data_IF_524478742981
#
_entry.id   IF_524478742981
#
_cell.length_a   1.000
_cell.length_b   1.000
_cell.length_c   1.000
_cell.angle_alpha   90.00
_cell.angle_beta   90.00
_cell.angle_gamma   90.00
#
_symmetry.space_group_name_H-M   'P 1'
#
loop_
_entity.id
_entity.type
_entity.pdbx_description
1 polymer ?
#
# COMPACT_ATOMS: atom_id res chain seq x y z
N UNK A 1 -17.14 -7.56 -17.24
CA UNK A 1 -17.70 -8.40 -16.79
C UNK A 1 -17.89 -8.03 -15.03
N UNK A 2 -18.66 -8.57 -14.24
CA UNK A 2 -18.69 -8.16 -12.87
C UNK A 2 -17.79 -9.21 -12.70
N UNK A 3 -17.64 -9.02 -11.94
CA UNK A 3 -16.07 -9.61 -10.77
C UNK A 3 -16.98 -10.91 -10.32
N UNK A 4 -16.27 -12.18 -10.24
CA UNK A 4 -17.18 -12.96 -9.82
C UNK A 4 -16.51 -13.11 -8.37
N UNK A 5 -17.63 -12.89 -7.00
CA UNK A 5 -17.39 -12.67 -5.47
C UNK A 5 -16.53 -13.85 -5.56
N UNK A 6 -15.46 -13.41 -4.11
CA UNK A 6 -14.34 -13.59 -3.54
C UNK A 6 -14.67 -15.17 -3.11
N UNK A 7 -14.09 -16.32 -3.67
CA UNK A 7 -14.60 -17.79 -2.87
C UNK A 7 -14.16 -17.98 -1.57
N UNK A 8 -13.86 -17.21 -0.92
CA UNK A 8 -13.56 -17.47 0.51
C UNK A 8 -14.97 -16.46 1.50
N UNK A 9 -15.87 -16.08 0.77
CA UNK A 9 -16.40 -15.26 1.32
C UNK A 9 -17.52 -15.33 2.34
N UNK A 10 -17.77 -16.36 3.16
CA UNK A 10 -18.97 -16.87 3.65
C UNK A 10 -18.29 -17.82 4.71
N UNK A 11 -18.59 -16.75 5.76
CA UNK A 11 -18.69 -17.23 7.55
C UNK A 11 -16.97 -17.52 8.13
N UNK A 12 -16.04 -17.30 7.41
CA UNK A 12 -14.74 -17.82 8.28
C UNK A 12 -13.80 -16.41 8.57
N UNK A 13 -14.29 -15.51 7.59
CA UNK A 13 -13.39 -14.02 8.09
C UNK A 13 -13.39 -13.15 9.52
N UNK A 14 -14.67 -12.97 9.72
CA UNK A 14 -15.30 -12.25 10.76
C UNK A 14 -14.18 -12.68 12.10
N UNK A 15 -13.46 -14.23 12.22
CA UNK A 15 -13.06 -13.72 13.78
C UNK A 15 -11.23 -14.06 13.00
N UNK A 16 -11.31 -14.48 11.86
CA UNK A 16 -9.59 -14.18 11.46
C UNK A 16 -9.41 -13.20 11.10
N UNK A 17 -10.40 -11.88 10.87
CA UNK A 17 -9.76 -10.17 11.18
C UNK A 17 -9.27 -10.08 12.14
N UNK A 18 -7.77 -9.29 11.83
CA UNK A 18 -7.06 -8.68 12.50
C UNK A 18 -8.19 -7.67 13.28
N UNK A 19 -8.74 -6.54 12.30
CA UNK A 19 -9.58 -5.42 12.45
C UNK A 19 -10.58 -5.27 11.89
N UNK A 20 -11.87 -5.44 12.34
CA UNK A 20 -12.84 -5.01 11.34
C UNK A 20 -13.00 -3.25 11.26
N UNK A 21 -13.11 -3.04 9.70
CA UNK A 21 -12.85 -1.01 9.94
C UNK A 21 -14.11 -0.99 9.46
N UNK A 22 -15.42 -1.41 8.93
CA UNK A 22 -16.48 -0.94 8.49
C UNK A 22 -17.04 -0.28 9.21
N UNK A 23 -17.05 -0.49 10.79
CA UNK A 23 -18.02 -0.29 12.05
C UNK A 23 -17.32 1.03 12.51
N UNK A 24 -15.74 1.89 12.11
CA UNK A 24 -15.41 3.02 12.30
C UNK A 24 -15.27 3.99 11.38
N UNK A 25 -15.77 3.45 10.40
CA UNK A 25 -16.10 4.63 8.73
C UNK A 25 -14.75 4.56 8.22
N UNK A 26 -13.90 3.69 8.82
CA UNK A 26 -12.42 3.22 7.74
C UNK A 26 -13.08 2.82 6.61
N UNK A 27 -13.24 3.20 5.65
CA UNK A 27 -14.00 3.10 4.17
C UNK A 27 -12.73 2.92 3.49
N UNK A 28 -12.37 1.86 2.49
CA UNK A 28 -11.82 1.61 1.32
C UNK A 28 -10.11 1.71 1.76
N UNK A 29 -9.78 0.79 2.58
CA UNK A 29 -8.22 1.05 3.35
C UNK A 29 -7.29 0.66 2.06
N UNK A 30 -6.09 1.40 2.08
CA UNK A 30 -5.20 1.67 0.99
C UNK A 30 -3.56 0.86 1.43
N UNK A 31 -3.69 1.38 2.75
CA UNK A 31 -2.12 1.18 3.05
C UNK A 31 -2.20 0.96 4.96
N UNK A 32 -1.19 0.56 5.34
CA UNK A 32 -1.35 0.27 7.18
C UNK A 32 0.62 0.14 7.46
N UNK A 33 0.26 0.55 8.92
CA UNK A 33 1.48 0.35 9.92
C UNK A 33 1.60 0.35 10.87
N UNK A 34 2.65 -0.53 11.54
CA UNK A 34 2.84 -0.60 13.28
C UNK A 34 3.58 0.39 13.76
N UNK A 35 3.08 1.20 14.59
CA UNK A 35 4.10 1.70 15.74
C UNK A 35 5.10 1.28 16.79
N UNK A 36 5.86 1.55 17.37
CA UNK A 36 6.36 1.20 18.17
C UNK A 36 5.74 0.25 19.24
N UNK A 37 4.59 1.13 19.80
CA UNK A 37 3.37 0.51 20.81
C UNK A 37 2.88 -0.46 20.28
N UNK A 38 3.07 -1.18 19.10
CA UNK A 38 2.36 -2.38 17.96
C UNK A 38 1.27 -1.75 17.37
N UNK A 39 0.89 -0.59 17.85
CA UNK A 39 -0.60 -0.45 17.31
C UNK A 39 -0.90 -0.15 15.98
N UNK A 40 -1.76 -0.55 15.64
CA UNK A 40 -1.99 -0.56 13.66
C UNK A 40 -2.69 0.41 13.64
N UNK A 41 -1.98 1.07 12.33
CA UNK A 41 -2.57 2.50 12.04
C UNK A 41 -3.03 2.29 10.40
N UNK A 42 -4.13 3.21 10.07
CA UNK A 42 -4.27 2.66 8.63
C UNK A 42 -5.45 3.72 8.25
N UNK A 43 -4.36 3.64 6.53
CA UNK A 43 -4.98 4.81 5.83
C UNK A 43 -5.94 4.26 5.23
N UNK A 44 -7.39 5.03 5.13
CA UNK A 44 -8.32 4.83 4.12
C UNK A 44 -8.68 5.60 3.47
N UNK A 45 -10.01 5.98 2.66
CA UNK A 45 -10.80 7.03 2.16
C UNK A 45 -11.25 7.97 3.37
N UNK A 46 -11.52 6.84 4.38
CA UNK A 46 -12.68 7.29 5.81
C UNK A 46 -11.59 8.23 6.22
N UNK A 47 -10.32 8.07 6.40
CA UNK A 47 -9.30 9.23 7.04
C UNK A 47 -8.44 8.07 7.50
N UNK A 48 -7.46 8.65 8.70
CA UNK A 48 -6.99 8.05 9.63
C UNK A 48 -7.23 7.71 10.75
N UNK A 49 -7.12 6.08 11.21
CA UNK A 49 -7.47 5.56 11.95
C UNK A 49 -6.03 4.95 12.79
N UNK A 50 -6.24 4.51 14.54
CA UNK A 50 -5.22 4.00 15.24
C UNK A 50 -5.93 2.90 15.73
N UNK A 51 -5.59 1.27 15.60
CA UNK A 51 -6.24 0.71 16.61
C UNK A 51 -5.07 -0.23 17.66
N UNK A 52 -5.39 -0.73 18.67
CA UNK A 52 -4.90 -1.50 19.64
C UNK A 52 -5.22 -2.93 18.73
N UNK A 53 -4.22 -3.24 18.37
CA UNK A 53 -5.06 -4.94 18.05
C UNK A 53 -3.67 -5.91 18.59
N UNK A 54 -4.87 -7.12 19.07
CA UNK A 54 -4.61 -8.50 19.86
C UNK A 54 -3.51 -9.26 19.10
N UNK A 55 -2.92 -10.40 19.54
CA UNK A 55 -1.88 -11.44 18.69
C UNK A 55 -3.36 -12.79 17.92
N UNK A 56 -4.10 -12.50 18.39
CA UNK A 56 -5.17 -12.93 17.46
C UNK A 56 -6.59 -12.83 17.48
N UNK A 57 -7.67 -12.54 16.51
CA UNK A 57 -8.71 -12.36 16.26
C UNK A 57 -9.07 -11.07 16.45
N UNK A 58 -10.66 -11.09 16.16
CA UNK A 58 -11.41 -9.59 15.95
C UNK A 58 -11.44 -8.83 17.16
N UNK A 59 -10.35 -8.82 18.30
CA UNK A 59 -10.11 -8.06 19.34
C UNK A 59 -9.39 -6.76 18.97
N UNK A 60 -9.93 -5.75 17.87
CA UNK A 60 -9.08 -4.77 17.54
C UNK A 60 -10.01 -3.35 18.53
N UNK A 61 -9.18 -2.67 19.15
CA UNK A 61 -9.60 -1.56 20.06
C UNK A 61 -9.44 -0.14 19.18
N UNK A 62 -10.29 0.44 18.43
CA UNK A 62 -10.37 1.96 18.05
C UNK A 62 -9.16 2.71 19.28
N UNK A 63 -8.51 3.40 18.78
CA UNK A 63 -8.12 4.66 20.20
C UNK A 63 -7.62 5.68 19.62
N UNK A 64 -7.54 5.91 18.86
CA UNK A 64 -7.72 7.40 17.90
C UNK A 64 -8.26 7.61 16.26
N UNK A 65 -8.93 8.71 15.94
CA UNK A 65 -8.94 8.73 14.42
C UNK A 65 -8.91 9.90 14.46
N UNK A 66 -8.67 10.62 13.15
CA UNK A 66 -8.81 11.75 12.22
C UNK A 66 -9.76 11.48 11.18
N UNK A 67 -11.24 11.58 10.91
CA UNK A 67 -11.87 11.24 10.09
C UNK A 67 -12.37 12.27 8.52
N UNK A 68 -12.80 11.63 7.50
CA UNK A 68 -13.14 12.32 6.64
C UNK A 68 -14.37 12.46 6.19
N UNK A 69 -15.16 13.27 6.02
CA UNK A 69 -16.26 13.13 6.33
C UNK A 69 -17.23 13.05 5.01
N UNK A 70 -16.56 12.58 3.74
CA UNK A 70 -17.19 12.58 2.54
C UNK A 70 -15.53 11.31 1.92
N UNK A 71 -15.88 9.98 2.33
CA UNK A 71 -14.98 9.20 1.69
C UNK A 71 -15.08 9.08 0.26
N UNK A 72 -16.24 9.25 -0.06
CA UNK A 72 -16.31 9.23 -1.29
C UNK A 72 -15.97 9.91 -2.57
N UNK A 73 -15.31 11.20 -2.13
CA UNK A 73 -14.72 12.06 -2.54
C UNK A 73 -13.13 12.32 -2.48
N UNK A 74 -12.74 11.36 -1.50
CA UNK A 74 -11.22 10.84 -1.13
C UNK A 74 -10.60 10.49 -2.63
N UNK A 75 -9.37 10.84 -2.95
CA UNK A 75 -8.71 10.21 -4.04
C UNK A 75 -8.49 8.64 -3.80
N UNK A 76 -8.05 7.66 -4.55
CA UNK A 76 -7.39 6.05 -4.15
C UNK A 76 -6.09 6.72 -3.62
N UNK A 77 -5.50 5.26 -2.76
CA UNK A 77 -3.93 5.47 -2.29
C UNK A 77 -3.54 6.63 -1.10
N UNK A 78 -4.29 6.53 -0.29
CA UNK A 78 -4.13 7.36 0.87
C UNK A 78 -2.79 6.13 1.86
N UNK A 79 -1.98 7.14 2.43
CA UNK A 79 -0.61 6.54 2.57
C UNK A 79 -0.27 6.58 3.93
N UNK A 80 0.29 5.46 4.89
CA UNK A 80 0.68 5.69 6.38
C UNK A 80 1.62 5.19 6.18
N UNK A 81 2.52 6.08 7.32
CA UNK A 81 3.85 5.26 7.31
C UNK A 81 4.43 5.44 9.26
N UNK A 82 4.97 5.10 9.06
CA UNK A 82 5.71 4.76 10.29
C UNK A 82 7.23 5.24 10.57
N UNK A 83 7.66 6.57 11.58
CA UNK A 83 9.38 7.00 11.24
C UNK A 83 9.53 7.59 12.70
N UNK A 84 10.69 6.89 13.71
CA UNK A 84 10.70 7.71 14.88
C UNK A 84 9.94 8.50 15.40
N UNK A 85 9.04 7.46 16.14
CA UNK A 85 7.81 7.73 16.58
C UNK A 85 7.10 9.20 16.52
N UNK A 86 6.16 9.31 14.75
CA UNK A 86 5.99 9.80 14.05
C UNK A 86 4.72 8.87 13.30
N UNK A 87 4.08 9.79 12.82
CA UNK A 87 2.95 8.76 11.76
C UNK A 87 2.77 9.79 10.62
N UNK A 88 3.20 9.12 9.40
CA UNK A 88 3.22 10.25 8.23
C UNK A 88 1.72 9.70 7.17
N UNK A 89 1.77 11.04 7.37
CA UNK A 89 -0.06 10.57 6.77
C UNK A 89 0.10 11.45 5.02
N UNK A 90 -0.66 10.74 4.42
CA UNK A 90 -1.02 11.28 2.76
C UNK A 90 -2.49 11.30 2.24
N UNK A 91 -3.06 12.19 2.13
CA UNK A 91 -4.35 11.86 1.38
C UNK A 91 -4.77 12.93 0.24
N UNK A 92 -5.65 12.73 -0.53
CA UNK A 92 -5.83 13.64 -1.89
C UNK A 92 -7.54 13.75 -1.78
N UNK A 93 -7.92 15.24 -2.19
CA UNK A 93 -9.64 14.88 -2.74
C UNK A 93 -9.24 14.69 -4.22
N UNK A 94 -10.71 13.30 -4.59
CA UNK A 94 -10.44 13.39 -6.23
C UNK A 94 -10.91 14.34 -7.25
N UNK A 95 -11.67 15.41 -6.77
CA UNK A 95 -11.49 16.40 -7.90
C UNK A 95 -10.21 17.93 -7.61
N UNK A 96 -9.46 17.64 -6.42
CA UNK A 96 -8.99 18.89 -6.63
C UNK A 96 -7.17 18.87 -6.70
N UNK A 97 -7.31 17.44 -7.50
CA UNK A 97 -5.77 17.66 -7.81
C UNK A 97 -4.24 17.71 -6.54
N UNK A 98 -4.96 17.83 -5.67
CA UNK A 98 -4.46 17.59 -4.49
C UNK A 98 -4.12 17.10 -3.51
N UNK A 99 -3.06 16.61 -2.76
CA UNK A 99 -2.50 16.01 -1.67
C UNK A 99 -2.11 16.93 -0.52
N UNK A 100 -2.86 16.13 0.58
CA UNK A 100 -2.51 16.77 2.13
C UNK A 100 -1.66 15.64 2.68
N UNK A 101 -0.44 16.55 2.91
CA UNK A 101 0.84 15.56 3.82
C UNK A 101 0.65 16.22 5.16
N UNK A 102 0.72 15.22 6.18
CA UNK A 102 0.26 15.24 7.51
C UNK A 102 1.83 14.60 8.34
N UNK A 103 2.28 15.22 9.19
CA UNK A 103 3.01 14.59 10.40
C UNK A 103 2.27 14.51 11.82
N UNK A 104 1.92 13.13 11.72
CA UNK A 104 1.30 12.99 13.79
C UNK A 104 2.71 12.76 14.51
N UNK A 105 2.35 13.17 16.19
CA UNK A 105 2.54 12.09 16.97
C UNK A 105 1.70 10.83 17.26
N UNK A 106 2.40 9.80 18.17
CA UNK A 106 1.85 8.78 18.65
C UNK A 106 0.54 9.04 19.24
N UNK A 107 0.37 10.04 19.38
CA UNK A 107 -1.01 10.29 20.71
C UNK A 107 -2.03 10.66 19.50
N UNK A 108 -1.56 11.16 18.17
CA UNK A 108 -2.52 11.95 17.26
C UNK A 108 -2.55 13.43 16.96
N UNK A 109 -1.44 14.01 17.57
CA UNK A 109 -1.25 15.49 17.62
C UNK A 109 -0.76 15.96 15.95
N UNK A 110 -1.30 17.10 15.67
CA UNK A 110 -0.76 17.55 13.75
C UNK A 110 0.59 18.02 14.11
N UNK A 111 1.49 17.51 14.03
CA UNK A 111 3.06 18.11 14.44
C UNK A 111 2.93 19.46 12.62
N UNK A 112 3.27 18.65 11.94
CA UNK A 112 3.16 19.11 10.49
C UNK A 112 2.26 19.04 9.41
N UNK A 113 1.76 20.10 8.84
CA UNK A 113 0.60 20.29 7.50
C UNK A 113 1.46 20.89 6.42
N UNK A 114 1.33 20.72 4.80
CA UNK A 114 1.27 21.08 4.11
C UNK A 114 0.79 20.56 3.16
N UNK A 115 0.17 21.38 1.83
CA UNK A 115 0.13 20.66 0.62
C UNK A 115 0.78 20.62 -0.46
N UNK A 116 0.72 19.55 -1.43
CA UNK A 116 1.05 18.78 -1.83
C UNK A 116 0.59 19.07 -3.52
N UNK A 117 1.14 19.44 -4.54
CA UNK A 117 0.77 19.49 -5.93
C UNK A 117 0.47 18.30 -6.65
N UNK A 118 -0.63 17.85 -7.00
CA UNK A 118 -0.74 16.24 -7.92
C UNK A 118 -1.52 15.42 -6.81
N UNK A 119 -2.14 14.18 -7.08
CA UNK A 119 -2.58 13.79 -6.19
C UNK A 119 -1.12 12.47 -6.04
N UNK A 120 -0.90 12.26 -4.80
CA UNK A 120 -0.20 11.29 -4.15
C UNK A 120 -0.46 9.78 -4.64
N UNK A 121 0.50 8.66 -4.56
CA UNK A 121 0.01 7.53 -4.88
C UNK A 121 0.93 6.51 -4.12
N UNK A 122 2.01 7.05 -3.98
CA UNK A 122 2.70 5.99 -3.00
C UNK A 122 4.03 7.28 -2.39
N UNK A 123 4.46 6.48 -1.02
CA UNK A 123 5.24 7.58 0.03
C UNK A 123 5.89 6.15 0.50
N UNK A 124 7.17 6.31 0.17
CA UNK A 124 8.41 5.40 1.17
C UNK A 124 9.51 6.45 1.75
N UNK A 125 10.00 5.82 3.30
CA UNK A 125 11.00 6.80 3.66
C UNK A 125 11.93 5.99 4.11
N UNK A 126 13.68 6.44 3.85
CA UNK A 126 14.52 5.75 4.29
C UNK A 126 15.12 5.85 5.77
N UNK A 127 15.80 5.10 6.31
CA UNK A 127 16.39 5.17 7.57
C UNK A 127 17.13 6.41 7.98
N UNK A 128 17.61 7.51 6.77
CA UNK A 128 18.16 8.38 7.17
C UNK A 128 17.09 9.59 6.95
N UNK A 129 16.11 9.04 6.80
CA UNK A 129 14.67 10.25 6.62
C UNK A 129 14.49 10.39 5.52
N UNK A 130 15.13 9.90 4.28
CA UNK A 130 14.73 10.62 2.81
C UNK A 130 13.24 10.05 2.47
N UNK A 131 12.42 11.12 2.27
CA UNK A 131 10.79 11.02 1.78
C UNK A 131 10.89 10.74 0.44
N UNK A 132 10.33 9.36 -0.74
CA UNK A 132 9.98 9.61 -1.46
C UNK A 132 8.81 9.54 -1.96
N UNK A 133 8.06 9.89 -2.73
CA UNK A 133 6.74 9.50 -3.20
C UNK A 133 6.28 9.86 -5.18
N UNK A 134 5.65 9.02 -5.35
CA UNK A 134 5.04 9.34 -6.81
C UNK A 134 3.59 9.81 -6.94
N UNK A 135 3.28 9.99 -7.90
CA UNK A 135 2.09 10.99 -7.99
C UNK A 135 1.23 9.96 -9.19
N UNK A 136 -0.20 9.91 -9.27
CA UNK A 136 -0.86 9.47 -10.44
C UNK A 136 -1.00 10.73 -11.41
N UNK A 137 -1.04 9.51 -12.81
CA UNK A 137 -0.45 10.60 -14.08
C UNK A 137 -1.68 11.23 -14.32
N UNK A 138 -1.69 12.51 -14.17
CA UNK A 138 -2.36 13.31 -15.01
C UNK A 138 -2.62 13.19 -15.99
N UNK A 139 -3.69 13.68 -17.02
CA UNK A 139 -4.76 13.65 -18.04
C UNK A 139 -3.59 14.39 -19.36
N UNK A 140 -2.91 13.79 -20.38
CA UNK A 140 -1.89 14.50 -21.30
C UNK A 140 -0.61 14.87 -20.58
N UNK A 141 -0.52 13.98 -19.76
CA UNK A 141 1.39 14.30 -19.12
C UNK A 141 1.73 12.61 -19.61
N UNK A 142 2.96 12.82 -20.21
CA UNK A 142 3.69 11.10 -20.96
C UNK A 142 4.80 11.44 -19.68
N UNK A 143 4.99 12.41 -19.49
CA UNK A 143 6.39 12.40 -18.53
C UNK A 143 5.87 11.59 -16.86
N UNK A 144 6.20 10.76 -16.38
CA UNK A 144 6.42 10.68 -14.60
C UNK A 144 7.59 10.39 -13.54
N UNK A 145 7.48 11.64 -12.51
CA UNK A 145 8.04 11.44 -11.88
C UNK A 145 8.64 10.91 -10.49
N UNK A 146 9.26 10.26 -9.45
CA UNK A 146 9.81 10.62 -8.13
C UNK A 146 10.28 11.76 -7.54
N UNK A 147 9.63 11.60 -6.72
CA UNK A 147 9.78 12.98 -5.89
C UNK A 147 10.79 12.96 -4.74
N UNK A 148 11.19 13.73 -4.29
CA UNK A 148 12.21 13.65 -3.05
C UNK A 148 12.06 14.76 -2.17
N UNK A 149 11.88 14.88 -0.56
CA UNK A 149 12.43 15.31 0.13
C UNK A 149 13.00 14.39 1.12
N UNK A 150 12.88 15.59 2.70
CA UNK A 150 13.41 14.84 3.79
C UNK A 150 12.16 15.61 4.97
N UNK A 151 12.00 14.16 6.03
CA UNK A 151 11.57 14.21 6.87
C UNK A 151 11.55 15.37 8.39
N UNK A 152 12.84 16.08 8.24
CA UNK A 152 13.07 17.12 8.89
C UNK A 152 12.63 18.89 8.40
N UNK A 153 12.27 18.53 6.93
CA UNK A 153 12.33 19.73 6.44
C UNK A 153 11.10 18.88 5.40
N UNK A 154 9.97 19.05 5.53
CA UNK A 154 9.25 17.64 4.42
C UNK A 154 8.36 18.95 3.96
N UNK A 155 9.32 19.63 2.89
CA UNK A 155 8.51 21.11 2.01
C UNK A 155 9.26 21.05 0.77
N UNK A 156 9.23 21.56 -0.39
CA UNK A 156 10.39 21.14 -1.54
C UNK A 156 10.64 20.90 -1.70
N UNK A 157 9.60 19.88 -2.24
CA UNK A 157 9.64 18.52 -2.71
C UNK A 157 10.28 18.85 -4.42
N UNK A 158 11.94 17.86 -4.88
CA UNK A 158 11.65 17.98 -5.79
C UNK A 158 11.91 16.86 -6.51
N UNK A 159 12.23 16.73 -8.38
CA UNK A 159 12.77 15.90 -9.11
C UNK A 159 13.51 15.37 -8.84
N UNK A 160 12.86 14.08 -8.43
CA UNK A 160 14.36 13.03 -8.31
C UNK A 160 14.77 12.16 -9.35
N UNK A 161 13.42 11.54 -9.97
CA UNK A 161 14.23 10.83 -11.40
C UNK A 161 12.75 10.59 -11.87
N UNK A 162 12.76 10.51 -13.02
CA UNK A 162 11.76 10.83 -14.73
C UNK A 162 11.74 9.54 -15.30
N UNK A 163 10.52 9.20 -16.12
CA UNK A 163 10.70 8.35 -17.28
C UNK A 163 9.12 9.07 -18.24
N UNK A 164 9.57 8.84 -19.26
CA UNK A 164 9.10 8.65 -20.59
C UNK A 164 7.71 7.72 -20.97
N UNK A 165 6.44 7.73 -20.79
CA UNK A 165 5.63 6.92 -22.04
C UNK A 165 5.48 5.73 -20.69
N UNK A 166 5.43 5.86 -19.38
CA UNK A 166 5.84 5.02 -18.11
C UNK A 166 5.12 5.96 -16.87
N UNK A 167 4.40 4.94 -16.18
CA UNK A 167 4.30 6.12 -14.56
C UNK A 167 4.95 5.23 -13.81
N UNK A 168 5.55 5.32 -12.60
CA UNK A 168 5.95 5.40 -11.41
C UNK A 168 4.57 5.25 -10.50
N UNK A 169 4.04 3.69 -9.60
CA UNK A 169 3.20 3.27 -9.14
C UNK A 169 3.73 3.40 -7.53
N UNK A 170 3.66 1.81 -7.45
CA UNK A 170 4.02 2.04 -6.07
C UNK A 170 5.39 1.90 -5.66
N UNK A 171 6.11 2.77 -4.85
CA UNK A 171 7.66 2.15 -4.14
C UNK A 171 7.65 1.55 -3.25
N UNK A 172 9.16 1.05 -2.42
CA UNK A 172 9.88 0.82 -1.22
C UNK A 172 11.49 1.52 -1.49
N UNK A 173 12.07 1.57 -0.18
CA UNK A 173 13.11 1.91 -0.02
C UNK A 173 13.37 0.79 -0.03
N UNK A 174 14.45 -0.51 -0.45
CA UNK A 174 15.11 -1.28 -0.83
C UNK A 174 16.27 -1.20 0.52
N UNK A 175 17.20 -0.29 0.07
CA UNK A 175 18.34 0.02 1.15
C UNK A 175 18.40 1.50 0.92
N UNK A 176 19.78 1.87 1.93
CA UNK A 176 19.82 3.80 1.37
C UNK A 176 20.23 3.49 0.02
N UNK A 177 20.67 3.11 -0.97
CA UNK A 177 21.28 2.94 -2.11
C UNK A 177 20.31 3.38 -2.97
N UNK A 178 19.00 2.65 -2.62
CA UNK A 178 18.39 1.71 -3.72
C UNK A 178 17.12 1.62 -3.64
N UNK A 179 15.94 2.55 -4.14
CA UNK A 179 14.66 2.14 -4.02
C UNK A 179 14.03 1.57 -5.18
N UNK A 180 13.12 0.30 -4.73
CA UNK A 180 12.12 -0.56 -5.34
C UNK A 180 10.89 0.19 -6.53
N UNK A 181 10.73 0.06 -7.78
CA UNK A 181 9.81 1.26 -8.00
C UNK A 181 8.80 0.35 -8.64
N UNK A 182 7.45 0.11 -8.58
CA UNK A 182 6.61 -0.37 -9.62
C UNK A 182 6.55 0.40 -10.64
N UNK A 183 6.43 -0.08 -12.28
CA UNK A 183 6.05 1.08 -13.40
C UNK A 183 5.48 -0.07 -14.46
N UNK A 184 4.41 1.19 -14.48
CA UNK A 184 3.51 0.55 -15.83
C UNK A 184 3.23 1.66 -17.08
N UNK A 185 3.17 1.14 -18.00
CA UNK A 185 3.23 1.83 -19.91
C UNK A 185 2.00 2.81 -19.29
N UNK A 186 1.94 3.81 -19.93
CA UNK A 186 1.28 4.64 -20.52
C UNK A 186 0.21 4.60 -21.59
N UNK A 187 -1.34 4.41 -21.51
CA UNK A 187 -2.27 4.68 -20.23
C UNK A 187 -2.30 3.57 -19.14
N UNK A 188 -2.11 4.01 -18.26
CA UNK A 188 -2.17 2.89 -16.48
C UNK A 188 -3.75 2.19 -16.92
N UNK A 189 -3.49 0.54 -17.34
CA UNK A 189 -4.91 0.27 -17.09
C UNK A 189 -4.46 -1.25 -17.31
N UNK A 190 -5.69 -2.20 -16.62
CA UNK A 190 -4.72 -3.39 -16.58
C UNK A 190 -4.25 -4.30 -17.45
N UNK A 191 -4.31 -3.88 -18.84
CA UNK A 191 -3.35 -4.69 -20.01
C UNK A 191 -2.46 -4.19 -20.22
N UNK A 192 -1.43 -2.40 -19.27
CA UNK A 192 -0.57 -1.94 -19.54
C UNK A 192 0.71 -2.81 -19.28
N UNK A 193 1.57 -2.73 -19.80
CA UNK A 193 3.61 -3.49 -19.63
C UNK A 193 3.46 -3.11 -18.40
N UNK A 194 3.97 -3.75 -17.44
CA UNK A 194 4.31 -3.57 -16.07
C UNK A 194 5.83 -4.06 -15.51
N UNK A 195 6.86 -3.57 -15.16
CA UNK A 195 7.56 -4.21 -14.31
C UNK A 195 8.12 -3.49 -13.37
N UNK A 196 9.13 -4.09 -12.67
CA UNK A 196 9.62 -3.25 -11.44
C UNK A 196 11.39 -2.85 -11.84
N UNK A 197 11.47 -1.52 -11.35
CA UNK A 197 12.65 -0.75 -11.84
C UNK A 197 13.57 -0.81 -10.40
N UNK A 198 14.52 -0.78 -10.72
CA UNK A 198 15.71 -0.33 -9.31
C UNK A 198 15.86 1.13 -9.71
N UNK A 199 15.86 1.93 -8.81
CA UNK A 199 16.32 3.57 -8.79
C UNK A 199 17.33 3.36 -7.67
N UNK A 200 18.75 4.07 -8.09
CA UNK A 200 19.73 4.54 -7.16
C UNK A 200 19.35 5.98 -6.65
N UNK A 201 19.52 6.11 -5.56
CA UNK A 201 19.43 7.25 -4.52
C UNK A 201 20.33 8.03 -4.57
N UNK A 202 21.74 7.96 -5.21
CA UNK A 202 23.04 8.72 -5.48
C UNK A 202 23.09 9.38 -6.64
N UNK A 203 22.88 8.44 -7.47
CA UNK A 203 23.11 8.65 -9.29
C UNK A 203 21.98 9.55 -9.46
N UNK A 204 20.47 9.65 -8.81
CA UNK A 204 19.18 10.15 -9.47
C UNK A 204 18.81 8.94 -10.66
N UNK A 205 18.51 7.84 -10.75
CA UNK A 205 18.63 7.43 -12.17
C UNK A 205 18.35 5.80 -11.97
N UNK A 206 17.18 5.28 -12.96
CA UNK A 206 16.92 3.63 -12.97
C UNK A 206 18.52 3.41 -13.03
N UNK A 207 18.62 2.18 -12.67
CA UNK A 207 20.05 1.45 -12.75
C UNK A 207 19.89 -0.21 -13.14
N UNK A 208 18.41 -0.83 -13.35
CA UNK A 208 18.11 -2.26 -13.89
C UNK A 208 16.03 -2.19 -13.83
N UNK A 209 16.02 -3.12 -14.21
CA UNK A 209 14.69 -3.91 -14.37
C UNK A 209 14.35 -4.98 -14.47
N UNK A 210 13.47 -5.76 -14.13
CA UNK A 210 13.21 -6.81 -13.92
C UNK A 210 11.23 -7.28 -13.99
N UNK A 211 10.56 -8.25 -14.15
CA UNK A 211 9.66 -8.74 -14.28
C UNK A 211 9.11 -8.36 -15.61
N UNK A 212 8.27 -8.99 -15.94
CA UNK A 212 6.93 -8.80 -17.10
C UNK A 212 5.56 -8.79 -16.85
N UNK A 213 4.77 -8.16 -17.32
CA UNK A 213 3.37 -8.11 -17.40
C UNK A 213 2.99 -9.78 -17.14
N UNK A 214 2.26 -10.38 -16.76
CA UNK A 214 1.26 -11.49 -16.20
C UNK A 214 0.66 -11.95 -15.43
N UNK A 215 0.64 -13.02 -15.47
CA UNK A 215 -0.06 -14.07 -13.96
C UNK A 215 0.84 -15.14 -13.83
N UNK A 216 1.87 -15.77 -14.34
CA UNK A 216 2.91 -16.95 -13.97
C UNK A 216 3.53 -16.27 -13.27
N UNK A 217 4.32 -17.33 -12.29
CA UNK A 217 4.99 -17.30 -11.46
C UNK A 217 6.38 -15.88 -11.98
N UNK A 218 6.73 -14.84 -11.16
CA UNK A 218 7.56 -14.23 -11.57
C UNK A 218 6.89 -12.71 -12.43
N UNK A 219 6.30 -13.05 -12.97
CA UNK A 219 4.88 -12.16 -13.54
C UNK A 219 3.90 -11.32 -12.71
N UNK A 220 3.90 -9.99 -12.96
CA UNK A 220 2.95 -9.15 -11.98
C UNK A 220 1.84 -8.59 -13.03
N UNK A 221 0.77 -9.19 -12.10
CA UNK A 221 -0.56 -8.19 -12.87
C UNK A 221 -1.12 -7.08 -11.94
N UNK A 222 -0.73 -5.78 -12.18
CA UNK A 222 -0.96 -4.39 -11.26
C UNK A 222 -0.80 -4.63 -9.89
N UNK A 223 0.65 -4.12 -9.71
CA UNK A 223 1.42 -3.94 -8.97
C UNK A 223 0.68 -3.31 -7.82
N UNK A 224 0.33 -3.69 -6.45
CA UNK A 224 -0.07 -2.85 -5.48
C UNK A 224 0.44 -2.77 -4.75
N UNK A 225 1.64 -2.91 -3.74
CA UNK A 225 2.73 -2.75 -3.33
C UNK A 225 3.56 -3.25 -3.13
N UNK A 226 5.06 -2.88 -2.61
CA UNK A 226 5.91 -3.41 -2.30
C UNK A 226 6.32 -3.23 -1.09
N UNK A 227 7.20 -4.17 -0.60
CA UNK A 227 8.17 -4.26 0.67
C UNK A 227 9.40 -4.73 0.73
N UNK A 228 10.11 -4.30 1.54
CA UNK A 228 11.29 -5.26 2.03
C UNK A 228 11.17 -6.14 2.51
N UNK A 229 11.62 -7.66 2.96
CA UNK A 229 11.94 -8.79 3.57
C UNK A 229 13.43 -9.25 3.79
N UNK A 230 13.80 -9.00 4.81
CA UNK A 230 15.13 -9.14 4.55
C UNK A 230 16.21 -8.94 3.50
N UNK A 231 16.52 -9.50 2.77
CA UNK A 231 17.31 -9.45 1.98
C UNK A 231 16.24 -9.60 0.05
N UNK A 232 15.15 -9.40 0.51
CA UNK A 232 14.51 -9.85 -0.39
C UNK A 232 13.27 -8.84 -0.69
N UNK A 233 12.58 -8.66 -1.85
CA UNK A 233 11.75 -7.65 -2.26
C UNK A 233 10.32 -8.81 -2.39
N UNK A 234 9.50 -8.11 -1.53
CA UNK A 234 7.99 -8.82 -1.43
C UNK A 234 6.88 -7.54 -2.10
N UNK A 235 6.30 -8.39 -3.19
CA UNK A 235 5.15 -8.04 -4.26
C UNK A 235 4.00 -8.47 -4.27
N UNK A 236 2.60 -7.41 -3.67
CA UNK A 236 1.48 -7.89 -4.08
C UNK A 236 0.81 -7.14 -4.98
N UNK A 237 -0.09 -7.97 -5.81
CA UNK A 237 -0.30 -7.40 -7.06
C UNK A 237 -1.88 -7.84 -6.95
N UNK A 238 -2.53 -7.19 -8.03
CA UNK A 238 -4.12 -7.51 -8.15
C UNK A 238 -4.43 -8.99 -8.17
N UNK A 239 -3.89 -10.29 -8.65
CA UNK A 239 -4.14 -11.53 -8.30
C UNK A 239 -4.24 -12.00 -6.87
N UNK A 240 -3.45 -11.47 -5.73
CA UNK A 240 -3.57 -11.67 -4.42
C UNK A 240 -2.36 -12.39 -4.40
N UNK A 241 -1.24 -12.54 -5.07
CA UNK A 241 -0.15 -12.99 -4.57
C UNK A 241 0.54 -12.42 -4.15
N UNK A 242 1.54 -12.42 -2.97
CA UNK A 242 2.71 -11.97 -2.53
C UNK A 242 3.34 -12.48 -2.60
N UNK A 243 4.40 -12.21 -4.05
CA UNK A 243 5.80 -13.12 -4.49
C UNK A 243 7.05 -12.44 -3.97
N UNK A 244 8.01 -13.21 -3.82
CA UNK A 244 9.26 -13.15 -3.19
C UNK A 244 10.38 -13.32 -4.57
N UNK A 245 11.35 -11.65 -4.49
CA UNK A 245 12.14 -12.05 -5.50
C UNK A 245 13.77 -11.99 -4.86
N UNK A 246 14.98 -11.72 -5.30
CA UNK A 246 15.70 -11.28 -4.77
C UNK A 246 16.34 -10.07 -5.16
N UNK A 247 17.53 -9.17 -5.18
CA UNK A 247 17.97 -8.07 -5.54
C UNK A 247 18.13 -8.28 -6.93
N UNK A 248 18.24 -9.24 -7.41
CA UNK A 248 18.84 -9.43 -9.01
C UNK A 248 17.54 -9.38 -9.84
N UNK A 249 16.83 -9.58 -8.67
CA UNK A 249 15.02 -9.40 -9.45
C UNK A 249 14.74 -11.02 -9.76
N UNK A 250 15.30 -11.68 -9.67
CA UNK A 250 15.25 -13.90 -9.53
C UNK A 250 14.04 -13.77 -8.89
N UNK A 251 13.06 -14.37 -9.32
CA UNK A 251 11.60 -14.94 -8.62
C UNK A 251 12.02 -16.19 -7.64
N UNK A 252 11.72 -15.41 -6.37
CA UNK A 252 11.55 -17.20 -5.32
C UNK A 252 10.92 -17.98 -5.52
N UNK A 253 9.77 -17.15 -4.82
CA UNK A 253 8.40 -18.20 -4.50
C UNK A 253 6.88 -17.10 -4.51
N UNK A 254 5.80 -17.92 -4.35
CA UNK A 254 4.65 -17.28 -4.06
C UNK A 254 5.04 -17.05 -2.39
N UNK A 255 5.22 -16.19 -1.59
CA UNK A 255 4.82 -16.30 0.16
C UNK A 255 3.78 -16.50 0.38
N UNK A 256 2.51 -15.61 -0.24
CA UNK A 256 1.82 -15.78 0.45
C UNK A 256 0.63 -15.65 -0.68
N UNK A 257 -0.90 -15.85 -0.66
CA UNK A 257 -1.98 -15.72 -1.65
C UNK A 257 -2.88 -15.49 -1.14
N UNK A 258 -3.87 -14.07 -0.99
CA UNK A 258 -4.97 -13.92 -0.74
C UNK A 258 -6.11 -13.98 -1.65
N UNK A 259 -7.52 -13.75 -1.93
CA UNK A 259 -8.03 -13.68 -2.90
C UNK A 259 -7.27 -12.62 -3.75
N UNK A 260 -7.85 -12.32 -5.35
CA UNK A 260 -7.99 -11.78 -6.09
C UNK A 260 -8.29 -10.67 -5.58
N UNK A 261 -7.80 -9.19 -6.22
CA UNK A 261 -8.92 -8.11 -6.39
C UNK A 261 -9.25 -7.07 -4.91
N UNK A 262 -9.14 -7.78 -3.88
CA UNK A 262 -9.84 -7.47 -2.49
C UNK A 262 -8.15 -7.03 -1.39
N UNK A 263 -6.73 -7.18 -1.71
CA UNK A 263 -5.53 -6.69 -1.39
C UNK A 263 -5.52 -5.37 -1.67
N UNK A 264 -5.30 -4.64 -0.85
CA UNK A 264 -5.27 -3.06 -1.19
C UNK A 264 -3.25 -2.66 -0.95
N UNK A 265 -2.77 -2.99 0.06
CA UNK A 265 -1.88 -2.92 -0.21
C UNK A 265 -1.62 -4.04 1.48
N UNK A 266 -0.03 -3.75 1.99
CA UNK A 266 0.46 -4.57 3.26
C UNK A 266 1.47 -4.02 3.81
N UNK A 267 1.69 -4.17 5.05
CA UNK A 267 2.94 -3.98 5.81
C UNK A 267 3.35 -5.54 6.47
N UNK A 268 4.87 -5.08 6.79
CA UNK A 268 5.23 -6.87 7.34
C UNK A 268 4.97 -6.99 9.09
N UNK A 269 5.00 -7.69 9.48
CA UNK A 269 5.04 -8.27 11.22
C UNK A 269 5.75 -9.67 11.49
N UNK A 270 6.84 -9.48 11.68
CA UNK A 270 7.78 -10.94 11.94
C UNK A 270 7.61 -11.76 10.34
N UNK A 271 6.88 -12.80 10.38
CA UNK A 271 6.95 -13.56 9.52
C UNK A 271 4.98 -13.40 8.90
N UNK A 272 4.67 -12.72 9.03
CA UNK A 272 3.61 -12.35 8.73
C UNK A 272 3.11 -11.02 7.37
N UNK A 273 2.15 -11.15 6.14
CA UNK A 273 1.87 -9.81 5.83
C UNK A 273 0.39 -9.54 6.11
N UNK A 274 0.54 -7.99 7.15
CA UNK A 274 -0.84 -7.58 7.30
C UNK A 274 -1.09 -6.92 6.13
N UNK A 275 -2.46 -6.69 5.81
CA UNK A 275 -2.87 -6.79 4.18
C UNK A 275 -4.66 -5.97 4.69
N UNK A 276 -4.03 -4.66 4.24
CA UNK A 276 -5.79 -3.94 4.06
C UNK A 276 -6.60 -4.27 3.29
N UNK A 277 -7.90 -4.64 3.27
CA UNK A 277 -8.67 -5.61 2.09
C UNK A 277 -9.88 -4.57 1.84
N UNK A 278 -10.36 -4.40 0.97
CA UNK A 278 -11.62 -4.04 0.48
C UNK A 278 -12.37 -5.51 -0.51
N UNK A 279 -13.61 -5.72 -0.02
CA UNK A 279 -14.39 -6.45 -0.59
C UNK A 279 -15.72 -6.87 0.62
N UNK A 280 -16.70 -8.00 -0.21
CA UNK A 280 -17.92 -8.06 0.58
C UNK A 280 -17.81 -8.81 0.82
N UNK A 281 -18.08 -8.77 2.31
CA UNK A 281 -18.23 -10.76 3.33
C UNK A 281 -19.67 -10.80 3.60
N UNK A 282 -20.01 -11.80 4.14
CA UNK A 282 -21.11 -11.81 4.17
C UNK A 282 -21.69 -13.27 5.41
N UNK A 283 -22.64 -13.28 6.28
CA UNK A 283 -23.15 -13.92 6.88
C UNK A 283 -23.93 -15.33 6.26
N UNK A 284 -24.16 -15.98 7.58
CA UNK A 284 -24.43 -17.42 7.08
C UNK A 284 -26.08 -17.38 6.04
N UNK A 285 -26.71 -16.03 6.28
CA UNK A 285 -28.00 -15.28 5.73
C UNK A 285 -27.71 -14.46 4.18
N UNK A 286 -26.44 -14.88 3.98
CA UNK A 286 -26.00 -13.65 2.64
C UNK A 286 -26.26 -12.51 3.19
N UNK A 287 -26.26 -11.65 4.27
CA UNK A 287 -26.20 -10.52 4.34
C UNK A 287 -24.94 -10.11 4.93
N UNK A 288 -24.70 -8.97 3.88
CA UNK A 288 -23.29 -8.37 4.21
C UNK A 288 -23.01 -7.80 5.43
N UNK A 289 -21.79 -8.08 6.02
CA UNK A 289 -21.46 -8.21 7.18
C UNK A 289 -20.00 -6.83 7.56
N UNK A 290 -19.09 -7.09 6.44
CA UNK A 290 -18.30 -6.55 6.59
C UNK A 290 -17.90 -5.69 4.83
N UNK A 291 -17.45 -4.27 4.49
CA UNK A 291 -17.25 -4.19 3.45
C UNK A 291 -15.32 -4.10 2.99
N UNK A 292 -14.25 -3.59 4.64
CA UNK A 292 -13.34 -3.70 4.71
C UNK A 292 -12.89 -4.03 6.08
N UNK A 293 -11.41 -4.65 6.02
CA UNK A 293 -11.32 -5.05 6.93
C UNK A 293 -9.31 -5.43 6.84
N UNK A 294 -8.61 -5.43 8.02
CA UNK A 294 -7.13 -5.90 8.39
C UNK A 294 -7.41 -7.62 8.57
N UNK A 295 -6.74 -7.76 7.69
CA UNK A 295 -6.01 -9.60 7.89
C UNK A 295 -4.38 -10.00 7.89
N UNK A 296 -4.24 -10.87 8.43
CA UNK A 296 -2.56 -11.43 8.40
C UNK A 296 -2.76 -12.72 7.50
N UNK A 297 -1.61 -12.53 7.21
CA UNK A 297 -1.78 -14.10 6.04
C UNK A 297 0.12 -14.59 6.65
N UNK A 298 0.93 -15.61 6.73
CA UNK A 298 2.04 -16.09 6.75
C UNK A 298 2.98 -16.14 5.72
N UNK A 299 3.94 -15.40 5.60
CA UNK A 299 4.95 -15.55 4.49
C UNK A 299 5.76 -16.92 4.63
N UNK A 300 4.76 -17.93 4.50
CA UNK A 300 5.21 -19.52 4.55
C UNK A 300 4.73 -20.26 3.25
N UNK A 301 4.44 -19.78 1.81
CA UNK A 301 3.05 -20.29 1.33
C UNK A 301 1.67 -20.57 1.55
N UNK A 302 1.12 -19.49 2.78
CA UNK A 302 -0.11 -19.64 3.14
C UNK A 302 -1.15 -19.38 2.24
N UNK A 303 -1.96 -19.81 1.87
CA UNK A 303 -3.33 -19.79 0.81
C UNK A 303 -4.53 -19.40 1.66
N UNK A 304 -5.50 -17.73 1.39
CA UNK A 304 -6.84 -18.66 1.83
C UNK A 304 -7.74 -19.20 1.20
N UNK A 305 -7.50 -19.48 -0.09
CA UNK A 305 -8.15 -20.40 -1.04
C UNK A 305 -6.98 -21.67 -1.21
N UNK A 306 -7.67 -22.92 -0.71
CA UNK A 306 -7.18 -24.19 -1.10
C UNK A 306 -7.17 -24.48 -2.91
N UNK A 307 -6.39 -24.53 -3.11
CA UNK A 307 -6.26 -25.04 -4.80
C UNK A 307 -6.96 -25.92 -4.98
N UNK A 308 -7.88 -25.72 -5.95
CA UNK A 308 -9.10 -26.19 -6.37
C UNK A 308 -8.20 -26.78 -8.05
#
# INVERSE_FOLDING_TARGET
MPEKPSKTSDHQRLEEMLCHLTPHGAAVPYNVCFDSDHCLWVASKGGLFKFVVGSSGNQSKLVFHFKNEFPRKMAPYTQVLYFNSKIIYVCAEEKSDLSVFRIFSLDGTNEHEHIIDGKVQSVAISQNGDLYMTKQPTHGTEESAIWRSHIDHPMAWEEFCSTFDECFQSLCVYDNDTIAVAVVSSPVNLYSKQCIKWVATNDCRIIGSFSTSGKDNGQIFFPRCLQKHGDSLLILDKTGRIQKFTREGHFVEISAKIDDYIGNGFTIREDEAVVACSGIVKDEEGKTVCDDWVENIRLDGSRWTAET
#
